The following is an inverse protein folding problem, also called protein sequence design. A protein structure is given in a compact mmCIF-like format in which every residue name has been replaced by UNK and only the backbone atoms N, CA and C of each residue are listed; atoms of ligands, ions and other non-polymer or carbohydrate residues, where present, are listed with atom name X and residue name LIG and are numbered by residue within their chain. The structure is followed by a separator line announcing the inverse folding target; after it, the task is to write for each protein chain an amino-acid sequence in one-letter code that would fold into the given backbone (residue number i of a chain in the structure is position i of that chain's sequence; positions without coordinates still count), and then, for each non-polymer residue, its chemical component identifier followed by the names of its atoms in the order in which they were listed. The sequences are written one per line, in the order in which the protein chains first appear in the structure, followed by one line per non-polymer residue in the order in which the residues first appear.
data_IF_431555024072
#
_entry.id   IF_431555024072
#
_cell.length_a   1.000
_cell.length_b   1.000
_cell.length_c   1.000
_cell.angle_alpha   90.00
_cell.angle_beta   90.00
_cell.angle_gamma   90.00
#
_symmetry.space_group_name_H-M   'P 1'
#
loop_
_entity.id
_entity.type
_entity.pdbx_description
1 polymer ?
#
# COMPACT_ATOMS: atom_id res chain seq x y z
N UNK A 1 2.15 43.08 -64.68
CA UNK A 1 1.23 43.41 -63.53
C UNK A 1 0.77 41.98 -63.01
N UNK A 2 1.62 41.92 -61.72
CA UNK A 2 1.09 41.94 -60.19
C UNK A 2 0.16 40.68 -60.30
N UNK A 3 0.11 39.83 -59.05
CA UNK A 3 0.28 38.72 -58.43
C UNK A 3 -1.24 38.37 -58.46
N UNK A 4 -1.61 37.22 -57.86
CA UNK A 4 -1.36 36.29 -56.58
C UNK A 4 -1.89 35.13 -56.02
N UNK A 5 -0.77 34.74 -55.68
CA UNK A 5 -1.12 33.18 -55.39
C UNK A 5 -1.95 33.26 -54.54
N UNK A 6 -2.72 32.10 -54.35
CA UNK A 6 -3.77 31.84 -52.98
C UNK A 6 -3.30 30.23 -52.58
N UNK A 7 -1.67 29.87 -51.75
CA UNK A 7 -1.66 29.23 -51.28
C UNK A 7 -2.13 28.87 -50.16
N UNK A 8 -3.96 28.37 -49.70
CA UNK A 8 -4.41 27.47 -48.55
C UNK A 8 -2.92 26.79 -47.66
N UNK A 9 -2.68 27.37 -46.54
CA UNK A 9 -1.90 26.80 -45.66
C UNK A 9 -2.72 26.09 -44.78
N UNK A 10 -3.00 24.87 -44.87
CA UNK A 10 -3.27 23.94 -43.71
C UNK A 10 -2.57 23.63 -42.84
N UNK A 11 -2.68 24.62 -41.74
CA UNK A 11 -2.07 24.31 -40.24
C UNK A 11 -2.82 22.88 -40.33
N UNK A 12 -2.33 22.24 -39.87
CA UNK A 12 -2.27 20.79 -39.12
C UNK A 12 -1.55 21.49 -37.35
N UNK A 13 -2.73 22.25 -36.93
CA UNK A 13 -2.71 22.29 -35.21
C UNK A 13 -2.73 20.91 -34.68
N UNK A 14 -0.96 20.35 -34.70
CA UNK A 14 -0.69 19.34 -33.50
C UNK A 14 -1.08 19.98 -32.29
N UNK A 15 -2.72 20.03 -31.92
CA UNK A 15 -2.92 19.83 -30.08
C UNK A 15 -2.75 18.49 -29.67
N UNK A 16 -0.85 18.57 -29.26
CA UNK A 16 -0.93 17.62 -28.37
C UNK A 16 -1.45 17.70 -27.06
N UNK A 17 -2.56 17.06 -26.74
CA UNK A 17 -3.37 16.87 -25.47
C UNK A 17 -2.39 15.95 -24.64
N UNK A 18 -1.63 17.13 -24.09
CA UNK A 18 -1.48 16.47 -22.32
C UNK A 18 -2.29 16.13 -21.87
N UNK A 19 -2.29 14.65 -21.64
CA UNK A 19 -2.84 14.03 -20.73
C UNK A 19 -2.48 14.50 -19.25
N UNK A 20 -3.71 15.18 -19.35
CA UNK A 20 -3.48 15.64 -17.82
C UNK A 20 -4.28 14.33 -17.15
N UNK A 21 -2.89 13.49 -16.07
CA UNK A 21 -3.26 12.47 -15.44
C UNK A 21 -4.53 13.36 -14.52
N UNK A 22 -6.01 12.64 -14.44
CA UNK A 22 -6.78 12.75 -13.47
C UNK A 22 -6.32 12.76 -12.34
N UNK A 23 -5.76 13.21 -11.56
CA UNK A 23 -4.95 13.11 -9.93
C UNK A 23 -6.62 11.50 -9.18
N UNK A 24 -5.78 10.53 -9.57
CA UNK A 24 -6.48 9.58 -9.18
C UNK A 24 -7.44 9.78 -8.02
N UNK A 25 -8.33 10.11 -7.94
CA UNK A 25 -9.06 9.66 -6.74
C UNK A 25 -8.88 9.05 -5.33
N UNK A 26 -8.40 9.11 -4.42
CA UNK A 26 -7.63 8.37 -3.61
C UNK A 26 -8.73 7.19 -3.09
N UNK A 27 -8.65 5.98 -3.94
CA UNK A 27 -9.54 5.09 -3.77
C UNK A 27 -9.15 3.89 -2.63
N UNK A 28 -9.76 4.72 -1.73
CA UNK A 28 -9.82 4.12 -0.17
C UNK A 28 -10.44 2.70 -0.36
N UNK A 29 -10.18 1.31 -0.50
CA UNK A 29 -11.21 0.11 -0.78
C UNK A 29 -11.80 -0.33 0.36
N UNK A 30 -12.20 0.44 1.00
CA UNK A 30 -12.63 0.10 1.99
C UNK A 30 -11.49 -0.26 3.53
N UNK A 31 -10.52 -0.03 3.17
CA UNK A 31 -9.76 0.35 4.31
C UNK A 31 -9.42 1.01 5.41
N UNK A 32 -10.75 0.73 6.62
CA UNK A 32 -10.79 1.93 7.51
C UNK A 32 -11.70 0.91 8.92
N UNK A 33 -11.53 1.45 9.65
CA UNK A 33 -11.95 1.30 10.77
C UNK A 33 -12.84 2.49 11.72
N UNK A 34 -14.02 1.97 11.90
CA UNK A 34 -15.20 2.75 12.35
C UNK A 34 -15.86 4.41 11.62
N UNK A 35 -15.14 3.78 10.01
CA UNK A 35 -15.60 5.24 9.00
C UNK A 35 -13.88 5.56 9.21
N UNK A 36 -13.36 5.46 10.09
CA UNK A 36 -11.54 6.41 9.81
C UNK A 36 -10.66 5.90 9.08
N UNK A 37 -10.11 6.36 8.99
CA UNK A 37 -8.44 5.78 8.52
C UNK A 37 -7.95 4.66 9.43
N UNK A 38 -7.00 3.86 9.38
CA UNK A 38 -6.56 3.05 10.33
C UNK A 38 -5.39 3.84 10.77
N UNK A 39 -5.06 4.12 11.75
CA UNK A 39 -3.51 4.46 12.31
C UNK A 39 -2.27 4.10 11.58
N UNK A 40 -1.47 4.89 11.09
CA UNK A 40 -0.28 3.92 10.28
C UNK A 40 0.49 3.01 11.42
N UNK A 41 0.65 4.11 12.90
CA UNK A 41 1.26 2.82 13.43
C UNK A 41 1.12 1.78 14.27
N UNK A 42 -0.61 1.52 13.92
CA UNK A 42 -1.06 0.33 14.15
C UNK A 42 -0.40 -0.65 13.33
N UNK A 43 -0.56 -0.22 11.71
CA UNK A 43 -0.14 -1.14 10.07
C UNK A 43 2.16 -0.90 10.84
N UNK A 44 1.98 -0.42 11.26
CA UNK A 44 3.76 -0.19 11.18
C UNK A 44 4.14 -1.45 12.29
N UNK A 45 3.55 -1.61 13.53
CA UNK A 45 3.61 -2.33 14.70
C UNK A 45 3.45 -3.75 14.05
N UNK A 46 2.99 -4.04 13.13
CA UNK A 46 2.55 -4.99 12.65
C UNK A 46 3.97 -5.96 11.08
N UNK A 47 4.97 -4.92 11.02
CA UNK A 47 6.02 -4.83 10.35
C UNK A 47 7.03 -6.20 10.76
N UNK A 48 7.58 -7.12 10.13
CA UNK A 48 8.80 -8.02 10.46
C UNK A 48 9.80 -7.29 10.21
N UNK A 49 10.08 -7.66 11.76
CA UNK A 49 12.13 -6.87 11.60
C UNK A 49 12.88 -7.79 10.69
N UNK A 50 14.01 -6.66 10.13
CA UNK A 50 14.60 -7.56 9.24
C UNK A 50 15.43 -8.86 10.14
N UNK A 51 15.17 -8.95 11.89
CA UNK A 51 15.85 -10.38 12.06
C UNK A 51 15.10 -11.39 12.45
N UNK A 52 13.76 -11.27 11.82
CA UNK A 52 12.84 -12.12 11.72
C UNK A 52 12.41 -12.94 10.41
N UNK A 53 13.51 -13.97 10.36
CA UNK A 53 13.97 -14.24 8.98
C UNK A 53 12.77 -15.00 8.04
N UNK A 54 12.29 -14.26 6.49
CA UNK A 54 11.22 -14.91 5.64
C UNK A 54 11.60 -16.24 6.02
N UNK A 55 12.93 -17.08 5.38
CA UNK A 55 13.10 -18.41 5.58
C UNK A 55 11.84 -19.47 6.05
N UNK A 56 11.36 -19.24 7.06
CA UNK A 56 10.45 -19.99 7.97
C UNK A 56 8.97 -19.50 8.08
N UNK A 57 9.05 -18.59 7.18
CA UNK A 57 7.43 -18.43 6.14
C UNK A 57 6.71 -18.27 7.26
N UNK A 58 6.62 -17.99 8.29
CA UNK A 58 5.38 -17.67 9.45
C UNK A 58 5.08 -16.56 9.88
N UNK A 59 4.69 -15.05 9.00
CA UNK A 59 4.49 -14.15 9.54
C UNK A 59 2.80 -13.40 9.74
N UNK A 60 2.77 -14.51 10.87
CA UNK A 60 1.14 -14.08 11.74
C UNK A 60 1.21 -13.16 12.64
N UNK A 61 0.65 -11.80 12.38
CA UNK A 61 0.81 -10.90 13.31
C UNK A 61 -0.25 -10.17 13.56
N UNK A 62 -1.58 -9.83 14.32
CA UNK A 62 -2.28 -9.94 14.68
C UNK A 62 -2.54 -8.59 16.02
N UNK A 63 -3.31 -7.50 15.29
CA UNK A 63 -3.41 -6.13 16.47
C UNK A 63 -4.99 -6.19 16.56
N UNK A 64 -5.46 -5.82 17.75
CA UNK A 64 -6.98 -5.29 17.97
C UNK A 64 -7.02 -3.98 17.78
N UNK A 65 -7.47 -4.13 16.49
CA UNK A 65 -7.59 -2.19 15.67
C UNK A 65 -8.33 -1.35 16.57
N UNK A 66 -10.07 -1.98 17.81
CA UNK A 66 -10.19 -0.76 18.23
C UNK A 66 -9.58 -0.67 19.73
N UNK A 67 -8.87 -1.17 20.51
CA UNK A 67 -7.62 -0.83 21.14
C UNK A 67 -6.19 -0.17 20.64
N UNK A 68 -5.51 -0.48 19.34
CA UNK A 68 -4.87 0.47 19.06
C UNK A 68 -4.81 1.39 18.68
N UNK A 69 -5.49 2.27 18.15
CA UNK A 69 -5.87 3.24 17.38
C UNK A 69 -5.96 4.37 17.94
N UNK A 70 -6.50 4.19 19.36
CA UNK A 70 -6.17 5.55 20.34
C UNK A 70 -4.86 4.85 21.80
N UNK A 71 -3.84 3.69 21.36
CA UNK A 71 -2.90 2.96 22.10
C UNK A 71 -1.82 4.31 22.53
N UNK A 72 -1.56 4.58 23.55
CA UNK A 72 -0.02 4.99 23.71
C UNK A 72 1.08 4.83 22.75
N UNK A 73 0.66 3.42 22.47
CA UNK A 73 1.72 2.39 21.46
C UNK A 73 1.72 3.62 19.86
N UNK A 74 0.39 3.63 19.64
CA UNK A 74 0.17 4.04 18.45
C UNK A 74 0.15 5.38 18.42
N UNK A 75 0.68 6.04 19.26
CA UNK A 75 -0.01 7.67 19.98
C UNK A 75 1.20 8.45 18.91
N UNK A 76 2.13 8.32 18.39
CA UNK A 76 2.67 8.87 16.99
C UNK A 76 1.72 8.50 15.53
N UNK A 77 1.28 7.75 15.07
CA UNK A 77 0.43 7.65 14.39
C UNK A 77 -0.84 8.05 14.38
N UNK A 78 -1.41 9.06 15.25
CA UNK A 78 -2.50 9.74 15.30
C UNK A 78 -2.21 10.68 14.07
N UNK A 79 -1.64 11.55 14.44
CA UNK A 79 -0.56 12.42 13.62
C UNK A 79 -0.19 12.46 12.14
N UNK A 80 -1.44 11.63 11.48
CA UNK A 80 -0.72 11.12 9.96
C UNK A 80 -1.07 12.12 9.02
N UNK A 81 -0.13 12.02 7.87
CA UNK A 81 -0.33 12.29 6.63
C UNK A 81 -1.02 12.24 5.57
N UNK A 82 -2.37 12.06 5.50
CA UNK A 82 -3.50 11.74 4.17
C UNK A 82 -2.83 12.60 2.88
N UNK A 83 -2.07 11.96 1.60
CA UNK A 83 -1.78 12.38 0.61
C UNK A 83 -2.20 12.40 -0.20
N UNK A 84 -2.58 13.30 -1.59
CA UNK A 84 -3.54 13.07 -2.67
C UNK A 84 -3.78 12.00 -3.39
N UNK A 85 -2.80 11.02 -3.35
CA UNK A 85 -2.68 9.36 -4.14
C UNK A 85 -3.58 8.70 -3.28
N UNK A 86 -3.80 9.30 -1.65
CA UNK A 86 -4.84 8.62 -0.95
C UNK A 86 -3.61 7.61 0.14
N UNK A 87 -2.27 7.86 -0.29
CA UNK A 87 -1.42 6.68 0.86
C UNK A 87 -1.08 7.62 2.37
N UNK A 88 -0.98 6.38 3.23
CA UNK A 88 -1.52 7.45 4.39
C UNK A 88 0.00 7.35 5.43
N UNK A 89 -0.02 8.39 5.96
CA UNK A 89 1.70 8.14 6.20
C UNK A 89 2.27 8.91 7.89
N UNK A 90 3.08 8.62 8.68
CA UNK A 90 3.58 9.57 9.79
C UNK A 90 4.70 9.28 10.10
N UNK A 91 5.40 10.46 10.66
CA UNK A 91 6.98 10.01 11.32
C UNK A 91 6.74 10.07 12.77
N UNK A 92 7.61 9.14 13.10
CA UNK A 92 7.52 9.05 14.97
C UNK A 92 8.47 9.79 15.46
N UNK A 93 9.40 10.63 14.94
CA UNK A 93 10.25 11.77 14.93
C UNK A 93 10.27 12.72 14.02
N UNK A 94 9.88 13.67 13.81
CA UNK A 94 9.66 14.62 12.45
C UNK A 94 11.18 15.21 12.41
N UNK A 95 11.95 14.88 12.85
CA UNK A 95 13.24 15.48 13.25
C UNK A 95 14.09 14.46 12.21
N UNK A 96 13.77 13.33 12.62
CA UNK A 96 14.43 11.86 11.99
C UNK A 96 13.65 11.16 10.76
N UNK A 97 14.33 11.63 9.53
CA UNK A 97 14.11 10.96 8.45
C UNK A 97 13.73 9.22 8.02
N UNK A 98 14.41 8.65 9.31
CA UNK A 98 14.59 7.12 9.24
C UNK A 98 13.61 6.81 9.89
N UNK A 99 12.60 7.40 10.37
CA UNK A 99 11.75 7.02 11.48
C UNK A 99 9.99 7.01 10.85
N UNK A 100 9.83 7.57 9.19
CA UNK A 100 9.25 7.34 8.54
C UNK A 100 8.59 6.21 8.31
N UNK A 101 7.24 6.38 8.31
CA UNK A 101 6.47 5.24 7.51
C UNK A 101 5.59 5.52 6.55
N UNK A 102 4.82 4.85 5.91
CA UNK A 102 3.78 5.01 4.54
C UNK A 102 3.34 3.71 4.09
N UNK A 103 1.79 3.64 4.22
CA UNK A 103 1.04 2.79 3.55
C UNK A 103 0.11 3.34 2.20
N UNK A 104 0.21 2.27 1.43
CA UNK A 104 -1.11 2.88 0.21
C UNK A 104 -1.86 1.30 0.54
N UNK A 105 -3.11 1.43 -0.05
CA UNK A 105 -4.24 0.74 -0.23
C UNK A 105 -4.28 -0.12 -1.41
N UNK A 106 -3.47 -0.71 -2.33
CA UNK A 106 -3.73 -1.12 -3.45
C UNK A 106 -5.07 -1.87 -3.81
N UNK A 107 -5.77 -2.29 -3.10
CA UNK A 107 -7.01 -3.03 -3.03
C UNK A 107 -7.38 -4.05 -2.46
N UNK A 108 -8.85 -4.68 -2.19
CA UNK A 108 -9.41 -5.51 -1.62
C UNK A 108 -9.60 -6.48 -2.59
N UNK A 109 -9.48 -8.12 -2.24
CA UNK A 109 -10.47 -9.44 -2.77
C UNK A 109 -11.64 -9.22 -2.28
N UNK A 110 -12.56 -10.11 -3.11
CA UNK A 110 -13.84 -10.80 -3.02
C UNK A 110 -13.63 -10.88 -1.15
N UNK A 111 -13.25 -11.43 -0.79
CA UNK A 111 -12.77 -12.28 0.63
C UNK A 111 -12.43 -11.47 1.65
N UNK A 112 -12.42 -9.91 1.14
CA UNK A 112 -11.67 -9.09 2.49
C UNK A 112 -10.51 -9.19 2.76
N UNK A 113 -9.17 -9.94 1.80
CA UNK A 113 -7.90 -9.51 2.02
C UNK A 113 -7.62 -8.32 1.44
N UNK A 114 -6.71 -7.53 2.14
CA UNK A 114 -6.51 -6.43 1.60
C UNK A 114 -4.94 -6.57 1.40
N UNK A 115 -4.37 -5.58 0.47
CA UNK A 115 -3.16 -5.56 -0.07
C UNK A 115 -2.51 -3.85 0.20
N UNK A 116 -1.39 -3.92 0.78
CA UNK A 116 -0.74 -2.56 1.47
C UNK A 116 0.48 -2.53 0.85
N UNK A 117 0.76 -1.35 0.04
CA UNK A 117 2.27 -1.20 -0.03
C UNK A 117 2.65 -0.75 0.64
N UNK A 118 4.16 -1.19 1.48
CA UNK A 118 4.37 -0.25 2.78
C UNK A 118 5.91 -0.02 2.72
N UNK A 119 7.33 0.24 2.96
CA UNK A 119 8.61 -0.02 3.35
C UNK A 119 9.29 -1.05 2.29
N UNK A 120 8.98 -0.33 1.17
CA UNK A 120 9.44 -1.61 -0.02
C UNK A 120 9.27 -3.38 -0.36
N UNK A 121 7.88 -3.31 0.62
CA UNK A 121 7.09 -4.27 0.30
C UNK A 121 5.41 -4.14 0.10
N UNK A 122 5.14 -5.68 -0.24
CA UNK A 122 3.56 -5.71 -0.52
C UNK A 122 3.17 -6.55 0.59
N UNK A 123 2.37 -6.19 1.93
CA UNK A 123 1.55 -7.06 2.59
C UNK A 123 0.13 -7.52 2.80
N UNK A 124 -0.23 -9.12 2.88
CA UNK A 124 -1.41 -9.03 2.45
C UNK A 124 -2.28 -8.75 4.12
N UNK A 125 -3.31 -8.44 4.19
CA UNK A 125 -4.10 -7.99 5.80
C UNK A 125 -5.64 -8.72 5.56
N UNK A 126 -5.85 -9.05 6.66
CA UNK A 126 -7.44 -9.45 7.02
C UNK A 126 -8.01 -8.49 8.42
N UNK A 127 -9.27 -7.49 8.25
CA UNK A 127 -9.73 -7.32 8.92
C UNK A 127 -11.17 -7.57 9.38
N UNK A 128 -11.27 -8.45 10.66
CA UNK A 128 -12.36 -9.13 10.92
C UNK A 128 -13.05 -8.95 12.11
N UNK A 129 -13.92 -9.37 12.71
CA UNK A 129 -14.31 -9.37 13.97
C UNK A 129 -14.20 -10.54 14.73
N UNK A 130 -13.50 -10.45 15.64
CA UNK A 130 -13.31 -12.57 16.29
C UNK A 130 -13.69 -11.47 17.83
N UNK A 131 -14.09 -13.05 18.70
CA UNK A 131 -14.47 -12.79 20.05
C UNK A 131 -13.01 -13.04 20.35
N UNK A 132 -12.44 -12.49 21.67
CA UNK A 132 -11.33 -12.50 22.46
C UNK A 132 -11.42 -12.40 24.24
N UNK A 133 -10.48 -13.20 24.78
CA UNK A 133 -10.76 -13.57 25.93
C UNK A 133 -9.72 -12.34 26.00
N UNK A 134 -9.77 -11.33 27.26
CA UNK A 134 -8.67 -10.65 27.40
C UNK A 134 -8.47 -10.84 28.87
N UNK A 135 -8.44 -12.10 29.82
CA UNK A 135 -8.74 -12.48 30.97
C UNK A 135 -8.54 -13.69 30.99
N UNK A 136 -7.18 -14.72 31.36
CA UNK A 136 -7.40 -15.92 31.92
C UNK A 136 -8.16 -16.44 32.75
N UNK A 137 -8.68 -15.62 33.93
CA UNK A 137 -9.21 -15.87 35.09
C UNK A 137 -10.81 -15.80 34.53
N UNK A 138 -11.03 -15.17 33.70
CA UNK A 138 -12.68 -15.10 33.53
C UNK A 138 -13.27 -15.26 31.82
N UNK A 139 -13.48 -16.03 31.48
CA UNK A 139 -14.03 -15.85 30.20
C UNK A 139 -15.05 -14.86 30.02
N UNK A 140 -15.10 -14.23 29.24
CA UNK A 140 -16.14 -12.96 29.41
C UNK A 140 -15.55 -12.21 27.38
N UNK A 141 -15.79 -12.97 26.46
CA UNK A 141 -15.56 -12.68 25.10
C UNK A 141 -15.67 -11.51 24.73
N UNK A 142 -14.78 -10.60 24.14
CA UNK A 142 -15.45 -9.38 23.42
C UNK A 142 -15.09 -9.64 22.02
N UNK A 143 -16.53 -8.91 20.93
CA UNK A 143 -15.98 -8.95 19.89
C UNK A 143 -15.48 -7.94 19.69
N UNK A 144 -14.23 -8.01 18.85
CA UNK A 144 -13.06 -7.00 18.87
C UNK A 144 -12.57 -7.11 17.27
N UNK A 145 -12.40 -5.91 16.87
CA UNK A 145 -11.89 -6.09 15.41
C UNK A 145 -10.42 -6.30 15.63
N UNK A 146 -10.27 -7.07 15.04
CA UNK A 146 -8.39 -7.70 14.74
C UNK A 146 -8.11 -7.25 13.34
N UNK A 147 -7.08 -6.58 13.03
CA UNK A 147 -6.40 -6.62 11.59
C UNK A 147 -4.98 -7.69 12.17
N UNK A 148 -4.83 -8.37 11.08
CA UNK A 148 -4.11 -9.49 10.99
C UNK A 148 -3.50 -9.35 9.46
N UNK A 149 -1.59 -9.35 9.55
CA UNK A 149 -0.61 -9.48 8.52
C UNK A 149 -0.83 -10.95 8.49
N UNK A 150 -1.41 -11.54 6.67
CA UNK A 150 -1.39 -12.99 6.66
C UNK A 150 -0.11 -13.26 5.80
N UNK A 151 0.39 -12.42 5.15
CA UNK A 151 2.02 -12.64 4.31
C UNK A 151 2.37 -10.89 3.84
N UNK A 152 4.02 -11.60 3.51
CA UNK A 152 4.73 -10.26 2.66
C UNK A 152 4.95 -10.36 1.90
N UNK A 153 5.94 -9.44 0.67
CA UNK A 153 6.58 -9.62 -0.06
C UNK A 153 7.71 -8.81 -0.60
N UNK A 154 8.53 -8.50 -0.74
CA UNK A 154 9.31 -7.84 -0.90
C UNK A 154 9.34 -7.88 -2.08
N UNK A 155 9.60 -6.08 -2.69
CA UNK A 155 8.93 -5.88 -3.99
C UNK A 155 10.50 -4.74 -4.76
N UNK A 156 11.36 -5.26 -5.20
CA UNK A 156 12.30 -4.59 -5.56
C UNK A 156 11.96 -3.73 -6.62
N UNK A 157 12.20 -2.25 -6.90
CA UNK A 157 11.99 -1.98 -8.18
C UNK A 157 10.48 -1.29 -8.52
N UNK A 158 9.69 -1.64 -7.60
CA UNK A 158 8.00 -1.39 -7.42
C UNK A 158 8.10 -0.36 -8.80
N UNK A 159 7.04 -0.18 -9.27
CA UNK A 159 5.97 1.12 -9.50
C UNK A 159 4.66 1.32 -9.34
N UNK A 160 3.60 0.03 -9.90
CA UNK A 160 2.42 0.39 -9.11
C UNK A 160 2.15 -0.62 -8.59
N UNK A 161 0.80 -1.52 -7.97
CA UNK A 161 0.11 -1.97 -8.11
C UNK A 161 -1.12 -2.03 -7.88
N UNK A 162 -2.41 -2.99 -8.14
CA UNK A 162 -3.57 -2.75 -7.86
C UNK A 162 -4.25 -4.89 -7.80
N UNK A 163 -5.31 -4.83 -6.66
CA UNK A 163 -5.70 -5.96 -6.95
C UNK A 163 -7.33 -6.05 -7.58
N UNK A 164 -7.40 -6.94 -8.68
CA UNK A 164 -8.38 -6.81 -9.50
C UNK A 164 -9.00 -8.32 -9.14
N UNK A 165 -10.04 -8.39 -8.63
CA UNK A 165 -10.61 -10.08 -7.96
C UNK A 165 -10.38 -10.44 -7.14
N UNK A 166 -9.47 -11.37 -7.18
CA UNK A 166 -8.81 -12.16 -6.37
C UNK A 166 -7.30 -12.45 -6.91
N UNK A 167 -6.99 -11.27 -8.24
CA UNK A 167 -5.16 -11.34 -8.17
C UNK A 167 -4.63 -10.06 -7.30
N UNK A 168 -3.52 -9.98 -7.26
CA UNK A 168 -3.33 -8.74 -7.31
C UNK A 168 -1.75 -8.77 -8.57
N UNK A 169 -1.70 -7.69 -9.30
CA UNK A 169 -1.36 -7.31 -10.06
C UNK A 169 -0.16 -6.17 -10.31
N UNK A 170 0.92 -7.01 -10.30
CA UNK A 170 2.07 -5.83 -9.66
C UNK A 170 2.86 -5.10 -10.61
N UNK A 171 3.24 -4.07 -11.19
CA UNK A 171 4.03 -3.66 -12.11
C UNK A 171 5.57 -3.13 -11.63
N UNK A 172 6.54 -3.25 -11.67
CA UNK A 172 7.33 -3.24 -11.67
C UNK A 172 8.67 -3.64 -12.63
N UNK A 173 10.09 -2.83 -12.57
CA UNK A 173 10.92 -3.05 -13.30
C UNK A 173 11.64 -4.25 -13.00
N UNK A 174 12.01 -4.94 -13.92
CA UNK A 174 12.92 -6.14 -14.15
C UNK A 174 14.21 -5.99 -13.33
N UNK A 175 14.10 -6.59 -11.93
CA UNK A 175 15.44 -6.20 -11.17
C UNK A 175 16.78 -7.64 -12.13
N UNK A 176 17.60 -6.93 -11.40
CA UNK A 176 18.73 -7.78 -11.92
C UNK A 176 20.11 -7.86 -10.33
N UNK A 177 19.96 -8.60 -10.15
CA UNK A 177 20.90 -8.88 -8.73
C UNK A 177 22.39 -8.97 -8.92
N UNK A 178 22.86 -9.13 -10.22
CA UNK A 178 24.63 -8.95 -10.40
C UNK A 178 24.73 -7.69 -11.09
N UNK A 179 23.76 -6.79 -11.21
CA UNK A 179 24.16 -5.32 -11.53
C UNK A 179 24.36 -4.24 -10.54
N UNK A 180 25.09 -3.48 -10.99
CA UNK A 180 25.48 -2.26 -9.91
C UNK A 180 24.36 -1.71 -9.23
N UNK A 181 24.18 -1.03 -7.77
CA UNK A 181 23.33 -0.84 -7.08
C UNK A 181 22.55 0.44 -7.95
N UNK A 182 23.42 0.72 -8.52
CA UNK A 182 21.98 2.52 -9.50
C UNK A 182 21.27 1.45 -10.85
N UNK A 183 21.90 0.16 -11.00
CA UNK A 183 21.27 0.09 -12.27
C UNK A 183 20.34 -1.69 -12.18
N UNK A 184 20.46 -2.03 -10.60
CA UNK A 184 19.57 -2.92 -10.33
C UNK A 184 17.98 -3.27 -10.92
N UNK A 185 17.47 -1.87 -11.08
CA UNK A 185 16.40 -1.87 -11.20
C UNK A 185 16.52 -0.79 -13.10
N UNK A 186 16.33 -1.87 -14.11
CA UNK A 186 16.54 -1.94 -15.09
C UNK A 186 15.32 -0.45 -15.66
N UNK A 187 15.18 -0.20 -16.84
CA UNK A 187 14.01 0.54 -17.15
C UNK A 187 13.10 -0.45 -18.04
N UNK A 188 13.46 -1.45 -18.23
CA UNK A 188 12.03 -2.48 -18.62
C UNK A 188 11.15 -2.89 -17.74
N UNK A 189 9.89 -2.50 -17.68
CA UNK A 189 8.44 -2.97 -16.98
C UNK A 189 8.13 -3.82 -17.18
N UNK A 190 8.26 -4.77 -16.37
CA UNK A 190 7.28 -6.37 -15.99
C UNK A 190 6.18 -6.36 -14.95
N UNK A 191 5.30 -7.32 -15.53
CA UNK A 191 4.18 -7.40 -14.57
C UNK A 191 4.31 -8.36 -13.80
N UNK A 192 4.22 -8.55 -12.73
CA UNK A 192 4.08 -10.01 -12.01
C UNK A 192 2.50 -9.97 -11.32
N UNK A 193 2.10 -10.67 -11.43
CA UNK A 193 0.41 -11.64 -10.96
C UNK A 193 0.84 -12.71 -9.72
N UNK A 194 -0.01 -12.34 -8.91
CA UNK A 194 0.35 -13.15 -7.55
C UNK A 194 -1.71 -13.85 -7.56
N UNK A 195 -1.62 -14.68 -7.24
CA UNK A 195 -2.88 -15.36 -7.18
C UNK A 195 -3.49 -15.46 -5.50
N UNK A 196 -4.68 -14.71 -4.86
CA UNK A 196 -4.89 -14.75 -3.58
C UNK A 196 -6.15 -15.14 -3.62
N UNK A 197 -6.33 -16.03 -4.36
CA UNK A 197 -7.89 -16.95 -4.04
C UNK A 197 -7.54 -18.04 -2.98
N UNK A 198 -6.29 -18.26 -2.11
CA UNK A 198 -6.09 -19.11 -0.99
C UNK A 198 -5.98 -18.29 0.09
N UNK A 199 -6.47 -17.15 0.25
CA UNK A 199 -6.12 -16.01 1.14
C UNK A 199 -7.65 -15.74 1.56
#
# INVERSE_FOLDING_TARGET
MNKLMILAAVSISFTAFAQDKEPLSPIVYGFRHNGNIINPKCINLLQTSESESPEFGIILRSVIIDSCQESNLAFKGRDYHLSSDGSVSYYEDPDDGHSYFKYEVLGKTERGVFALAHSGYIGLYRLESQPVDFDFNYSNEQMVSVLTKLSQSWMPCFRTAQVKGNQLQVIKHVWDPAASRAEQCSEKLGTVTFDLSHF
#
